data_IF_769890720869
#
_entry.id   IF_769890720869
#
_cell.length_a   1.000
_cell.length_b   1.000
_cell.length_c   1.000
_cell.angle_alpha   90.00
_cell.angle_beta   90.00
_cell.angle_gamma   90.00
#
_symmetry.space_group_name_H-M   'P 1'
#
loop_
_entity.id
_entity.type
_entity.pdbx_description
1 polymer ?
#
# COMPACT_ATOMS: atom_id res chain seq x y z
N UNK A 1 -35.12 4.90 -6.23
CA UNK A 1 -34.50 3.46 -7.12
C UNK A 1 -32.94 4.09 -6.50
N UNK A 2 -32.52 4.42 -5.64
CA UNK A 2 -31.47 5.76 -5.53
C UNK A 2 -30.22 4.78 -4.60
N UNK A 3 -30.66 4.04 -3.79
CA UNK A 3 -29.85 3.14 -2.79
C UNK A 3 -29.38 2.34 -3.15
N UNK A 4 -29.15 1.36 -4.08
CA UNK A 4 -28.55 0.39 -5.04
C UNK A 4 -27.69 1.17 -5.96
N UNK A 5 -27.22 2.11 -6.26
CA UNK A 5 -25.87 2.86 -6.99
C UNK A 5 -24.62 3.16 -5.81
N UNK A 6 -25.51 3.05 -4.75
CA UNK A 6 -24.06 3.53 -3.62
C UNK A 6 -23.67 2.40 -2.83
N UNK A 7 -24.05 1.43 -3.22
CA UNK A 7 -23.51 0.45 -2.19
C UNK A 7 -22.84 -0.59 -3.16
N UNK A 8 -22.38 0.06 -4.83
CA UNK A 8 -21.74 -0.47 -5.55
C UNK A 8 -20.25 -0.39 -5.16
N UNK A 9 -19.12 0.95 -4.49
CA UNK A 9 -18.35 1.67 -3.88
C UNK A 9 -17.64 0.81 -2.77
N UNK A 10 -18.98 -0.26 -2.50
CA UNK A 10 -18.15 -0.97 -1.34
C UNK A 10 -17.38 -2.19 -1.64
N UNK A 11 -16.52 -2.49 -1.79
CA UNK A 11 -16.11 -3.88 -1.91
C UNK A 11 -14.25 -3.66 -2.88
N UNK A 12 -13.54 -3.07 -2.54
CA UNK A 12 -12.28 -3.64 -2.62
C UNK A 12 -11.59 -3.68 -1.03
N UNK A 13 -12.33 -3.85 -0.42
CA UNK A 13 -11.51 -4.26 1.18
C UNK A 13 -9.88 -5.03 0.51
N UNK A 14 -9.14 -4.89 1.68
CA UNK A 14 -8.08 -6.12 1.46
C UNK A 14 -8.52 -7.48 1.80
N UNK A 15 -8.18 -8.19 1.12
CA UNK A 15 -8.16 -9.61 1.63
C UNK A 15 -6.92 -10.62 1.16
N UNK A 16 -7.21 -11.45 2.29
CA UNK A 16 -5.98 -12.48 2.92
C UNK A 16 -6.49 -14.04 1.95
N UNK A 17 -5.51 -14.47 1.01
CA UNK A 17 -5.51 -15.58 0.55
C UNK A 17 -4.80 -16.92 0.91
N UNK A 18 -5.04 -17.48 1.61
CA UNK A 18 -3.52 -18.78 1.49
C UNK A 18 -3.70 -20.16 0.57
N UNK A 19 -2.56 -20.00 -0.05
CA UNK A 19 -2.54 -21.76 -0.53
C UNK A 19 -1.31 -22.52 0.03
N UNK A 20 -1.36 -23.55 0.65
CA UNK A 20 -0.66 -24.35 1.87
C UNK A 20 -0.36 -23.51 2.58
N UNK A 21 0.67 -23.33 2.79
CA UNK A 21 1.41 -22.53 3.73
C UNK A 21 1.84 -21.12 3.82
N UNK A 22 1.13 -20.58 2.74
CA UNK A 22 1.68 -19.26 2.19
C UNK A 22 0.51 -18.38 2.34
N UNK A 23 0.50 -17.39 3.08
CA UNK A 23 -0.19 -16.03 3.06
C UNK A 23 -0.14 -14.95 1.62
N UNK A 24 -1.50 -14.78 0.68
CA UNK A 24 -1.15 -13.60 0.30
C UNK A 24 -2.27 -12.37 0.70
N UNK A 25 -1.81 -11.52 0.56
CA UNK A 25 -2.74 -10.38 0.58
C UNK A 25 -2.49 -9.56 -0.48
N UNK A 26 -3.97 -9.46 -0.96
CA UNK A 26 -4.62 -8.45 -2.10
C UNK A 26 -4.76 -7.29 -1.71
N UNK A 27 -4.57 -6.44 -2.02
CA UNK A 27 -5.17 -5.26 -1.60
C UNK A 27 -4.70 -3.67 -2.47
N UNK A 28 -5.48 -2.48 -2.28
CA UNK A 28 -4.62 -1.45 -3.21
C UNK A 28 -3.35 -0.60 -2.73
N UNK A 29 -3.21 0.25 -3.59
CA UNK A 29 -1.73 0.89 -3.47
C UNK A 29 -1.67 1.83 -2.39
N UNK A 30 -3.29 1.90 -2.14
CA UNK A 30 -3.52 2.93 -0.64
C UNK A 30 -3.52 2.51 0.43
N UNK A 31 -3.99 1.10 0.31
CA UNK A 31 -3.75 0.22 1.30
C UNK A 31 -2.34 -0.92 1.47
N UNK A 32 -1.49 -0.56 0.42
CA UNK A 32 -0.22 -1.15 0.71
C UNK A 32 0.69 -0.01 1.53
N UNK A 33 0.35 1.01 1.23
CA UNK A 33 0.66 2.55 1.82
C UNK A 33 0.25 2.54 3.08
N UNK A 34 -0.63 2.25 3.94
CA UNK A 34 -0.93 2.35 4.97
C UNK A 34 -0.45 1.36 5.47
N UNK A 35 -0.41 0.27 5.37
CA UNK A 35 0.00 -1.05 5.69
C UNK A 35 1.80 -0.59 6.09
N UNK A 36 2.07 -0.32 5.12
CA UNK A 36 3.64 -0.03 5.41
C UNK A 36 3.87 1.12 6.40
N UNK A 37 3.49 2.28 6.57
CA UNK A 37 3.29 3.62 7.64
C UNK A 37 2.77 2.68 8.94
N UNK A 38 2.12 1.70 8.66
CA UNK A 38 1.78 0.97 10.34
C UNK A 38 2.98 -0.12 10.26
N UNK A 39 3.18 -0.93 9.67
CA UNK A 39 5.10 -1.47 9.93
C UNK A 39 5.90 -0.75 10.73
N UNK A 40 6.19 -0.09 9.41
CA UNK A 40 7.54 1.18 10.06
C UNK A 40 7.41 1.85 11.13
N UNK A 41 6.02 1.92 11.71
CA UNK A 41 5.70 2.84 13.32
C UNK A 41 5.69 1.93 14.15
N UNK A 42 5.54 0.55 13.69
CA UNK A 42 5.36 -0.44 14.88
C UNK A 42 6.61 -1.43 14.99
N UNK A 43 7.69 -0.78 13.96
CA UNK A 43 9.19 -1.29 14.63
C UNK A 43 9.92 -1.01 15.48
N UNK A 44 9.39 -1.32 16.87
CA UNK A 44 10.75 -0.82 17.34
C UNK A 44 12.51 -1.19 17.24
N UNK A 45 12.71 -0.20 16.83
CA UNK A 45 14.15 -0.19 15.87
C UNK A 45 15.11 -0.66 16.92
N UNK A 46 14.88 -0.76 18.17
CA UNK A 46 15.25 -1.60 19.48
C UNK A 46 15.37 -2.80 19.40
N UNK A 47 14.36 -3.49 19.15
CA UNK A 47 13.90 -5.05 18.79
C UNK A 47 14.69 -5.42 18.14
N UNK A 48 14.86 -5.48 16.81
CA UNK A 48 15.64 -5.90 15.49
C UNK A 48 14.88 -6.77 15.02
N UNK A 49 13.31 -7.53 15.62
CA UNK A 49 12.62 -8.82 15.49
C UNK A 49 11.81 -8.66 13.84
N UNK A 50 11.56 -7.42 14.08
CA UNK A 50 10.64 -7.33 12.68
C UNK A 50 11.83 -7.15 11.20
N UNK A 51 13.07 -7.21 11.33
CA UNK A 51 13.70 -7.00 10.25
C UNK A 51 14.43 -8.71 9.93
N UNK A 52 14.36 -9.25 10.90
CA UNK A 52 14.85 -10.92 10.88
C UNK A 52 14.05 -11.15 9.47
N UNK A 53 12.88 -10.78 9.26
CA UNK A 53 11.82 -11.73 8.38
C UNK A 53 11.57 -11.05 6.90
N UNK A 54 12.33 -9.76 6.52
CA UNK A 54 12.61 -9.05 4.98
C UNK A 54 11.26 -8.89 4.40
N UNK A 55 10.19 -8.46 5.55
CA UNK A 55 8.81 -7.64 5.18
C UNK A 55 8.58 -6.95 4.46
N UNK A 56 9.47 -5.88 5.31
CA UNK A 56 9.44 -4.59 5.27
C UNK A 56 10.24 -4.00 4.07
N UNK A 57 11.64 -4.16 3.69
CA UNK A 57 12.20 -4.21 2.69
C UNK A 57 11.95 -4.15 1.03
N UNK A 58 10.78 -5.30 0.93
CA UNK A 58 10.60 -5.65 -0.34
C UNK A 58 8.94 -5.01 -0.66
N UNK A 59 8.13 -4.49 0.29
CA UNK A 59 7.27 -3.20 0.55
C UNK A 59 7.86 -2.00 -0.02
N UNK A 60 8.44 -1.62 1.11
CA UNK A 60 9.69 -0.11 0.69
C UNK A 60 10.03 -0.51 -0.81
N UNK A 61 10.29 -1.29 -1.28
CA UNK A 61 10.88 -1.07 -2.80
C UNK A 61 9.85 -1.44 -3.59
N UNK A 62 8.71 -1.85 -3.58
CA UNK A 62 7.79 -1.75 -4.60
C UNK A 62 7.07 -0.50 -4.54
N UNK A 63 6.81 -0.20 -3.34
CA UNK A 63 6.75 1.15 -3.08
C UNK A 63 7.36 2.50 -3.56
N UNK A 64 8.58 2.22 -3.66
CA UNK A 64 9.64 3.48 -4.15
C UNK A 64 9.13 3.18 -5.47
N UNK A 65 9.13 2.02 -6.08
CA UNK A 65 8.65 1.92 -7.82
C UNK A 65 7.60 2.78 -7.99
N UNK A 66 6.54 2.24 -7.63
CA UNK A 66 5.47 3.07 -7.48
C UNK A 66 5.11 4.35 -7.41
N UNK A 67 6.15 4.95 -6.62
CA UNK A 67 6.20 6.49 -6.44
C UNK A 67 6.72 6.96 -7.81
N UNK A 68 7.89 6.30 -7.94
CA UNK A 68 9.04 6.88 -8.90
C UNK A 68 8.45 7.09 -10.50
N UNK A 69 7.85 5.69 -10.60
CA UNK A 69 6.64 5.34 -11.79
C UNK A 69 5.77 6.91 -11.33
N UNK A 70 4.96 7.41 -10.69
CA UNK A 70 4.47 8.84 -10.51
C UNK A 70 4.89 9.82 -10.48
N UNK A 71 6.42 9.76 -10.99
CA UNK A 71 7.26 11.14 -10.93
C UNK A 71 7.26 11.40 -9.39
N UNK A 72 7.41 10.65 -8.23
CA UNK A 72 7.84 10.92 -7.15
C UNK A 72 9.46 10.78 -7.26
N UNK A 73 10.11 11.85 -6.09
CA UNK A 73 11.78 11.50 -5.74
C UNK A 73 11.75 11.25 -4.49
N UNK A 74 11.89 10.06 -4.62
CA UNK A 74 12.33 9.46 -3.19
C UNK A 74 13.29 9.50 -2.37
N UNK A 75 13.87 10.66 -3.22
CA UNK A 75 15.40 10.27 -2.07
C UNK A 75 15.26 12.27 -1.19
N UNK A 76 13.89 12.63 -1.60
CA UNK A 76 13.34 13.95 -1.08
C UNK A 76 12.43 12.91 0.21
N UNK A 77 12.63 12.86 1.35
CA UNK A 77 11.71 12.63 2.15
C UNK A 77 10.19 13.25 2.26
N UNK A 78 9.96 14.39 2.14
CA UNK A 78 9.02 15.43 2.48
C UNK A 78 7.81 14.91 1.22
N UNK A 79 8.60 14.59 -0.04
CA UNK A 79 7.74 14.17 -1.53
C UNK A 79 7.38 12.69 -1.00
N UNK A 80 8.28 11.92 -0.68
CA UNK A 80 7.86 10.36 0.00
C UNK A 80 6.67 10.41 1.07
N UNK A 81 6.79 11.17 1.94
CA UNK A 81 5.77 11.14 3.06
C UNK A 81 4.56 11.72 2.49
N UNK A 82 4.70 12.43 1.54
CA UNK A 82 3.53 13.13 0.94
C UNK A 82 2.82 12.13 -0.22
N UNK A 83 3.67 11.28 -1.17
CA UNK A 83 3.26 9.99 -1.74
C UNK A 83 2.59 8.93 -0.64
N UNK A 84 2.82 8.59 0.68
CA UNK A 84 2.73 7.69 1.31
C UNK A 84 1.23 8.21 2.26
N UNK A 85 1.31 9.17 2.21
CA UNK A 85 -0.05 10.18 2.57
C UNK A 85 -1.24 10.49 1.74
N UNK A 86 -0.73 10.59 0.39
CA UNK A 86 -1.59 10.45 -0.53
C UNK A 86 -2.72 9.48 -0.83
N UNK A 87 -4.53 9.35 -0.77
CA UNK A 87 -4.78 8.58 -1.42
C UNK A 87 -5.21 8.77 -2.75
N UNK A 88 -4.30 7.73 -3.57
CA UNK A 88 -4.45 7.35 -5.16
C UNK A 88 -5.80 7.94 -5.29
N UNK A 89 -6.22 9.12 -6.33
CA UNK A 89 -7.34 8.82 -6.94
C UNK A 89 -6.63 7.87 -8.16
N UNK A 90 -7.08 7.09 -8.40
CA UNK A 90 -7.15 5.66 -9.59
C UNK A 90 -7.45 6.59 -10.12
N UNK A 91 -7.36 7.66 -11.24
CA UNK A 91 -7.86 7.77 -12.55
C UNK A 91 -7.87 6.19 -13.42
N UNK A 92 -8.85 6.08 -12.69
CA UNK A 92 -9.62 5.48 -14.42
C UNK A 92 -9.79 6.25 -15.66
N UNK A 93 -8.39 5.54 -16.26
CA UNK A 93 -8.42 6.05 -17.47
C UNK A 93 -9.00 4.99 -18.06
N UNK A 94 -10.55 5.80 -18.38
CA UNK A 94 -11.48 5.07 -19.08
C UNK A 94 -10.50 5.37 -20.77
N UNK A 95 -10.91 4.25 -20.56
CA UNK A 95 -10.36 3.71 -22.09
C UNK A 95 -11.14 4.32 -23.42
N UNK A 96 -10.79 4.92 -24.14
CA UNK A 96 -11.38 5.34 -25.47
C UNK A 96 -11.48 4.11 -26.43
#
# INVERSE_FOLDING_TARGET
MAISAMRKLRKEAMEIKAEGDKVFLCCTLSEAKLLYRALFRTIDLQSGEIDEHNLIMPLQSFLHQKAVEQGVDISDHSRWEDFLDSPLLENFAENE
#
